data_IF_697050828570
#
_entry.id   IF_697050828570
#
_cell.length_a   1.000
_cell.length_b   1.000
_cell.length_c   1.000
_cell.angle_alpha   90.00
_cell.angle_beta   90.00
_cell.angle_gamma   90.00
#
_symmetry.space_group_name_H-M   'P 1'
#
loop_
_entity.id
_entity.type
_entity.pdbx_description
1 polymer ?
#
# COMPACT_ATOMS: atom_id res chain seq x y z
N UNK A 1 -6.95 11.60 7.74
CA UNK A 1 -5.28 10.99 7.57
C UNK A 1 -3.97 11.86 7.10
N UNK A 2 -4.17 12.72 5.86
CA UNK A 2 -3.24 13.21 5.26
C UNK A 2 -2.30 14.24 5.96
N UNK A 3 -3.02 14.84 6.86
CA UNK A 3 -2.36 15.58 7.82
C UNK A 3 -1.51 15.41 8.58
N UNK A 4 -1.64 14.09 9.65
CA UNK A 4 -1.40 13.00 10.25
C UNK A 4 -0.04 13.05 9.90
N UNK A 5 0.12 12.26 8.67
CA UNK A 5 0.93 11.23 8.01
C UNK A 5 2.26 12.86 7.81
N UNK A 6 1.91 13.48 7.33
CA UNK A 6 2.46 15.17 7.47
C UNK A 6 3.36 15.71 8.94
N UNK A 7 2.53 15.40 9.86
CA UNK A 7 3.26 15.91 10.93
C UNK A 7 3.84 14.75 11.43
N UNK A 8 3.78 13.45 11.35
CA UNK A 8 4.68 12.34 11.51
C UNK A 8 5.53 12.33 10.57
N UNK A 9 5.84 12.51 9.42
CA UNK A 9 6.77 12.06 8.69
C UNK A 9 8.53 12.99 9.56
N UNK A 10 8.81 13.26 10.46
CA UNK A 10 9.62 13.44 11.09
C UNK A 10 10.64 12.41 11.70
N UNK A 11 9.72 12.02 12.17
CA UNK A 11 9.37 10.69 13.07
C UNK A 11 9.21 9.33 12.64
N UNK A 12 8.40 9.43 11.64
CA UNK A 12 8.18 7.72 11.50
C UNK A 12 8.13 7.92 9.85
N UNK A 13 8.33 8.17 9.28
CA UNK A 13 8.91 8.21 7.72
C UNK A 13 8.26 7.58 6.86
N UNK A 14 9.03 5.99 7.11
CA UNK A 14 8.24 4.81 5.84
C UNK A 14 6.75 4.63 6.24
N UNK A 15 6.64 4.83 7.40
CA UNK A 15 4.68 5.03 8.12
C UNK A 15 3.71 5.77 7.83
N UNK A 16 4.29 7.07 7.59
CA UNK A 16 3.73 8.13 6.89
C UNK A 16 3.48 8.33 5.69
N UNK A 17 4.38 7.46 4.87
CA UNK A 17 4.58 7.31 3.54
C UNK A 17 3.56 5.97 3.32
N UNK A 18 3.86 4.83 3.96
CA UNK A 18 2.43 4.00 3.90
C UNK A 18 1.00 4.40 3.88
N UNK A 19 0.72 5.48 5.00
CA UNK A 19 -0.48 6.11 5.20
C UNK A 19 -0.90 6.78 3.57
N UNK A 20 0.27 7.80 3.49
CA UNK A 20 -0.02 8.41 1.53
C UNK A 20 -0.39 7.88 0.63
N UNK A 21 0.36 6.61 0.49
CA UNK A 21 0.17 5.90 -0.46
C UNK A 21 -1.83 5.11 -0.43
N UNK A 22 -2.33 4.26 1.09
CA UNK A 22 -3.60 4.28 0.65
C UNK A 22 -4.12 5.56 0.93
N UNK A 23 -3.88 7.05 1.14
CA UNK A 23 -4.51 7.99 0.13
C UNK A 23 -4.73 8.41 -1.57
N UNK A 24 -3.54 7.35 -2.31
CA UNK A 24 -3.44 6.95 -3.32
C UNK A 24 -2.54 8.07 -3.99
N UNK A 25 -1.70 8.50 -3.17
CA UNK A 25 -0.76 9.63 -3.35
C UNK A 25 0.97 8.59 -3.85
N UNK A 26 1.13 9.17 -4.34
CA UNK A 26 2.77 8.60 -4.98
C UNK A 26 3.75 9.17 -3.98
N UNK A 27 4.92 8.43 -3.86
CA UNK A 27 6.69 8.71 -3.41
C UNK A 27 6.48 10.25 -3.24
N UNK A 28 6.46 10.20 -4.32
CA UNK A 28 7.26 11.59 -5.13
C UNK A 28 6.63 13.11 -4.47
N UNK A 29 5.06 12.67 -4.59
CA UNK A 29 4.31 13.93 -3.70
C UNK A 29 4.35 13.56 -2.32
N UNK A 30 4.55 12.43 -1.67
CA UNK A 30 4.90 12.55 -0.07
C UNK A 30 6.43 13.15 -0.08
N UNK A 31 6.88 13.16 -1.22
CA UNK A 31 8.56 13.92 -0.57
C UNK A 31 8.61 15.50 -0.99
N UNK A 32 7.75 15.88 -1.88
CA UNK A 32 7.44 17.29 -1.71
C UNK A 32 6.74 17.92 -1.18
N UNK A 33 6.15 17.43 0.72
CA UNK A 33 5.12 17.64 1.17
C UNK A 33 5.91 18.83 1.90
N UNK A 34 5.29 19.44 2.75
CA UNK A 34 5.98 20.59 3.56
C UNK A 34 5.37 20.90 5.03
N UNK A 35 5.33 21.10 6.24
CA UNK A 35 4.94 21.67 7.11
C UNK A 35 3.56 22.72 6.63
N UNK A 36 3.44 23.18 5.64
CA UNK A 36 2.27 24.04 5.21
C UNK A 36 1.78 23.04 4.93
N UNK A 37 1.19 22.32 4.25
CA UNK A 37 0.19 21.11 4.00
C UNK A 37 -0.25 20.68 4.93
N UNK A 38 -0.37 20.86 6.16
CA UNK A 38 -0.90 20.47 7.26
C UNK A 38 -2.51 21.05 7.66
N UNK A 39 -2.66 21.78 6.88
CA UNK A 39 -3.82 22.66 6.37
C UNK A 39 -4.93 21.59 5.97
N UNK A 40 -6.49 21.98 6.71
CA UNK A 40 -7.66 21.00 5.89
C UNK A 40 -8.22 21.55 4.59
N UNK A 41 -8.65 20.72 3.87
CA UNK A 41 -9.43 20.84 2.18
C UNK A 41 -8.09 20.62 1.43
N UNK A 42 -7.20 19.67 1.91
CA UNK A 42 -6.36 19.49 1.08
C UNK A 42 -6.41 17.86 0.16
N UNK A 43 -7.40 17.22 0.35
CA UNK A 43 -7.90 16.50 0.02
C UNK A 43 -9.32 16.68 -1.10
N UNK A 44 -9.08 16.03 -2.57
CA UNK A 44 -9.76 16.49 -3.48
C UNK A 44 -11.49 15.54 -3.40
N UNK A 45 -12.69 15.70 -3.18
CA UNK A 45 -13.09 14.80 -3.59
C UNK A 45 -13.33 13.90 -4.94
N UNK A 46 -13.46 12.96 -4.66
CA UNK A 46 -13.34 12.55 -6.29
C UNK A 46 -12.10 11.21 -6.17
N UNK A 47 -11.40 11.59 -5.17
CA UNK A 47 -9.77 11.02 -5.15
C UNK A 47 -9.87 9.62 -4.98
N UNK A 48 -9.30 8.89 -6.25
CA UNK A 48 -8.87 6.74 -5.76
C UNK A 48 -8.16 7.04 -4.73
N UNK A 49 -8.38 6.11 -4.00
CA UNK A 49 -7.72 5.66 -2.80
C UNK A 49 -7.16 4.00 -3.06
N UNK A 50 -5.83 3.81 -3.36
CA UNK A 50 -5.19 1.89 -3.28
C UNK A 50 -6.55 1.45 -2.87
N UNK A 51 -6.03 -0.01 -3.42
CA UNK A 51 -6.32 -1.09 -2.61
C UNK A 51 -6.11 -1.60 -0.80
N UNK A 52 -6.92 -1.31 -0.16
CA UNK A 52 -6.74 -1.72 1.54
C UNK A 52 -5.62 -2.62 1.98
N UNK A 53 -4.23 -1.85 2.48
CA UNK A 53 -3.00 -2.54 2.82
C UNK A 53 -2.81 -2.04 4.74
N UNK A 54 -2.98 -2.71 5.40
CA UNK A 54 -2.68 -2.95 6.75
C UNK A 54 -1.59 -2.15 7.26
N UNK A 55 -1.93 -0.96 7.23
CA UNK A 55 -0.36 0.06 7.76
C UNK A 55 0.04 -0.68 9.34
N UNK A 56 -0.86 -0.33 10.55
CA UNK A 56 -0.47 -1.36 11.64
C UNK A 56 -0.93 -2.79 11.87
N UNK A 57 -0.08 -3.49 11.67
CA UNK A 57 -0.48 -5.09 12.23
C UNK A 57 -0.86 -5.19 13.34
N UNK A 58 -1.66 -6.02 13.99
CA UNK A 58 -1.99 -6.30 15.35
C UNK A 58 -0.40 -7.24 16.19
N UNK A 59 -0.31 -6.47 16.91
CA UNK A 59 0.67 -7.13 17.74
C UNK A 59 0.22 -8.41 18.65
N UNK A 60 0.82 -9.76 18.22
CA UNK A 60 0.26 -11.34 19.32
C UNK A 60 1.30 -10.78 20.38
N UNK A 61 0.81 -11.19 21.46
CA UNK A 61 1.27 -12.03 22.40
C UNK A 61 1.39 -13.32 22.45
N UNK A 62 2.36 -14.44 23.46
CA UNK A 62 2.40 -15.36 23.02
C UNK A 62 1.04 -15.84 23.89
N UNK A 63 0.47 -15.67 24.96
CA UNK A 63 -0.19 -15.47 25.55
C UNK A 63 -2.04 -15.63 24.62
N UNK A 64 -1.89 -14.88 23.65
CA UNK A 64 -3.11 -15.03 22.60
C UNK A 64 -3.09 -15.69 21.00
N UNK A 65 -1.76 -16.69 20.96
CA UNK A 65 -1.63 -17.04 19.88
C UNK A 65 -2.38 -18.73 18.96
N UNK A 66 -3.16 -18.98 20.46
CA UNK A 66 -3.84 -20.11 20.59
C UNK A 66 -5.24 -19.56 19.73
N UNK A 67 -5.55 -18.48 19.12
CA UNK A 67 -7.58 -17.99 18.80
C UNK A 67 -7.36 -17.35 18.01
N UNK A 68 -6.81 -17.22 16.87
CA UNK A 68 -7.07 -16.34 15.77
C UNK A 68 -6.37 -16.87 15.11
N UNK A 69 -7.46 -17.40 13.23
CA UNK A 69 -7.19 -17.73 12.01
C UNK A 69 -6.29 -16.49 11.24
N UNK A 70 -4.96 -16.49 10.98
CA UNK A 70 -4.51 -15.99 10.23
C UNK A 70 -5.12 -15.81 8.66
N UNK A 71 -5.24 -14.42 8.22
CA UNK A 71 -5.62 -14.23 6.54
C UNK A 71 -4.55 -15.05 6.29
N UNK A 72 -5.71 -15.88 5.65
CA UNK A 72 -4.67 -16.99 4.81
C UNK A 72 -4.29 -15.65 3.18
N UNK A 73 -3.10 -15.87 3.04
CA UNK A 73 -2.23 -15.35 1.73
C UNK A 73 -2.95 -16.39 0.74
N UNK A 74 -3.97 -16.10 -0.12
CA UNK A 74 -4.05 -16.56 -1.26
C UNK A 74 -3.06 -16.67 -2.36
N UNK A 75 -2.43 -17.62 -2.58
CA UNK A 75 -1.38 -18.07 -3.24
C UNK A 75 -1.81 -17.63 -4.54
N UNK A 76 -1.31 -17.32 -5.36
CA UNK A 76 -1.27 -16.85 -7.02
C UNK A 76 -1.43 -18.34 -7.54
N UNK A 77 -2.66 -18.71 -8.47
CA UNK A 77 -2.48 -19.70 -9.15
C UNK A 77 -2.36 -19.34 -10.24
N UNK A 78 -0.96 -19.66 -10.49
CA UNK A 78 -0.04 -19.74 -11.78
C UNK A 78 -1.04 -20.41 -12.77
N UNK A 79 -1.44 -20.14 -13.64
CA UNK A 79 -2.24 -21.28 -14.79
C UNK A 79 -1.20 -20.67 -16.39
N UNK A 80 -0.24 -21.77 -16.16
CA UNK A 80 0.13 -21.50 -17.80
C UNK A 80 -0.50 -21.81 -18.78
N UNK A 81 0.18 -21.36 -20.00
CA UNK A 81 -0.30 -21.90 -21.33
C UNK A 81 -1.68 -21.68 -22.34
N UNK A 82 -1.40 -20.46 -22.64
CA UNK A 82 -2.06 -20.27 -24.34
C UNK A 82 -0.96 -19.84 -25.35
N UNK A 83 -0.68 -20.35 -26.29
CA UNK A 83 -0.47 -20.12 -27.68
C UNK A 83 0.15 -18.92 -27.99
N UNK A 84 1.64 -18.78 -28.69
CA UNK A 84 2.16 -17.87 -29.74
C UNK A 84 2.52 -18.75 -30.28
N UNK A 85 2.45 -18.92 -31.76
CA UNK A 85 2.64 -19.85 -32.45
C UNK A 85 3.61 -19.39 -33.54
N UNK A 86 4.63 -20.12 -34.37
CA UNK A 86 5.45 -19.56 -35.61
C UNK A 86 6.84 -19.22 -35.36
N UNK A 87 7.62 -20.18 -35.61
CA UNK A 87 9.03 -20.33 -35.99
C UNK A 87 9.49 -21.53 -37.13
N UNK A 88 9.72 -20.94 -38.58
CA UNK A 88 9.78 -21.18 -39.55
C UNK A 88 10.97 -22.37 -39.44
N UNK A 89 10.95 -23.71 -40.12
CA UNK A 89 11.89 -24.65 -40.73
C UNK A 89 11.35 -25.18 -41.88
N UNK A 90 12.13 -25.16 -43.54
CA UNK A 90 13.46 -24.69 -43.79
C UNK A 90 14.38 -25.70 -43.83
N UNK A 91 13.81 -27.32 -44.78
CA UNK A 91 14.38 -27.92 -45.37
C UNK A 91 14.20 -28.73 -46.52
#
# INVERSE_FOLDING_TARGET
MRIIAVALSPVTPNLSLRIYRQLGYTDQQFHAVTWSDTKWGGLKGGQVTAPPNPVFARIVTDTEAEGVPAPEKKVSKKKEKAARNQSSIGA
#
